data_IF_424439111637
#
_entry.id   IF_424439111637
#
_cell.length_a   1.000
_cell.length_b   1.000
_cell.length_c   1.000
_cell.angle_alpha   90.00
_cell.angle_beta   90.00
_cell.angle_gamma   90.00
#
_symmetry.space_group_name_H-M   'P 1'
#
loop_
_entity.id
_entity.type
_entity.pdbx_description
1 polymer ?
#
# COMPACT_ATOMS: atom_id res chain seq x y z
N UNK A 1 9.94 -1.46 8.51
CA UNK A 1 9.46 -0.07 9.01
C UNK A 1 7.51 -0.70 8.51
N UNK A 2 6.90 0.01 9.51
CA UNK A 2 5.40 -0.43 9.03
C UNK A 2 4.45 0.69 9.06
N UNK A 3 3.49 1.04 8.27
CA UNK A 3 2.64 1.98 7.53
C UNK A 3 1.72 1.44 7.79
N UNK A 4 0.49 2.25 8.56
CA UNK A 4 -0.94 2.10 8.79
C UNK A 4 -1.71 3.02 8.20
N UNK A 5 -2.59 3.21 6.93
CA UNK A 5 -3.21 4.32 6.63
C UNK A 5 -4.85 3.90 6.89
N UNK A 6 -5.22 4.88 7.56
CA UNK A 6 -6.65 4.45 7.92
C UNK A 6 -7.59 5.63 7.27
N UNK A 7 -7.94 5.48 5.60
CA UNK A 7 -8.78 6.75 4.92
C UNK A 7 -9.85 6.95 5.29
N UNK A 8 -10.63 6.33 6.45
CA UNK A 8 -11.64 7.03 7.10
C UNK A 8 -11.39 8.58 7.72
N UNK A 9 -10.25 8.81 7.93
CA UNK A 9 -9.68 9.65 8.39
C UNK A 9 -9.25 11.02 7.07
N UNK A 10 -9.12 10.38 5.56
CA UNK A 10 -9.10 11.16 4.45
C UNK A 10 -7.78 10.71 4.07
N UNK A 11 -7.22 11.79 3.09
CA UNK A 11 -6.17 11.47 2.69
C UNK A 11 -4.79 11.45 3.05
N UNK A 12 -3.24 11.11 3.05
CA UNK A 12 -2.44 11.07 3.19
C UNK A 12 -1.46 11.60 1.99
N UNK A 13 -0.59 11.85 2.20
CA UNK A 13 0.53 12.73 1.57
C UNK A 13 1.79 11.50 1.04
N UNK A 14 1.86 10.04 1.17
CA UNK A 14 2.23 9.31 1.27
C UNK A 14 2.18 8.51 -0.14
N UNK A 15 0.46 8.68 -0.74
CA UNK A 15 -0.05 8.20 -1.82
C UNK A 15 -0.03 9.29 -2.84
N UNK A 16 0.18 9.73 -3.97
CA UNK A 16 -0.47 10.09 -5.12
C UNK A 16 -1.59 9.58 -5.62
N UNK A 17 -2.65 10.02 -5.51
CA UNK A 17 -3.93 9.80 -6.67
C UNK A 17 -3.50 10.09 -8.29
N UNK A 18 -4.69 9.08 -8.75
CA UNK A 18 -4.74 9.06 -10.34
C UNK A 18 -6.35 9.48 -10.31
N UNK A 19 -6.90 10.17 -11.11
CA UNK A 19 -8.67 10.25 -11.24
C UNK A 19 -8.70 11.13 -9.81
N UNK A 20 -9.90 10.84 -9.57
CA UNK A 20 -10.88 12.08 -8.22
C UNK A 20 -11.18 10.68 -7.00
N UNK A 21 -10.62 10.19 -6.22
CA UNK A 21 -10.83 9.10 -5.29
C UNK A 21 -11.63 10.27 -4.03
N UNK A 22 -12.70 9.69 -3.53
CA UNK A 22 -13.34 10.79 -2.10
C UNK A 22 -13.05 9.64 -1.40
N UNK A 23 -13.19 10.40 0.00
CA UNK A 23 -13.10 10.14 1.33
C UNK A 23 -14.15 10.29 2.05
N UNK A 24 -14.53 9.33 3.35
CA UNK A 24 -15.66 9.48 3.83
C UNK A 24 -15.20 8.61 5.40
N UNK A 25 -15.94 8.93 6.78
CA UNK A 25 -15.55 8.19 7.70
C UNK A 25 -16.02 6.99 7.69
N UNK A 26 -17.20 6.60 7.02
CA UNK A 26 -17.65 5.00 7.05
C UNK A 26 -16.81 4.17 6.43
N UNK A 27 -16.76 4.82 4.70
CA UNK A 27 -16.23 3.62 3.69
C UNK A 27 -14.60 4.17 3.43
N UNK A 28 -13.84 5.36 4.08
CA UNK A 28 -12.49 5.19 3.55
C UNK A 28 -12.78 6.10 2.38
N UNK A 29 -11.40 5.59 1.56
CA UNK A 29 -11.12 6.09 0.16
C UNK A 29 -12.18 5.25 -0.84
N UNK A 30 -12.83 5.90 -1.98
CA UNK A 30 -13.59 5.21 -2.68
C UNK A 30 -13.30 5.06 -4.30
N UNK A 31 -13.42 4.41 -5.11
CA UNK A 31 -12.52 4.47 -6.27
C UNK A 31 -14.37 4.15 -7.30
N UNK A 32 -14.59 5.10 -7.67
CA UNK A 32 -15.89 5.33 -8.76
C UNK A 32 -15.37 5.35 -10.16
N UNK A 33 -15.60 4.44 -10.48
CA UNK A 33 -15.91 4.11 -12.52
C UNK A 33 -16.91 4.58 -12.64
N UNK A 34 -17.05 5.70 -13.49
CA UNK A 34 -18.54 6.07 -14.16
C UNK A 34 -18.92 6.45 -15.62
N UNK A 35 -17.66 6.38 -16.05
CA UNK A 35 -17.45 6.20 -17.58
C UNK A 35 -16.53 5.65 -18.28
N UNK A 36 -16.25 5.40 -19.60
CA UNK A 36 -14.70 5.11 -20.06
C UNK A 36 -13.52 6.18 -19.84
N UNK A 37 -12.65 5.33 -19.53
CA UNK A 37 -11.33 5.82 -19.09
C UNK A 37 -11.19 6.03 -17.64
N UNK A 38 -12.21 5.94 -17.11
CA UNK A 38 -12.04 6.23 -15.58
C UNK A 38 -11.39 5.08 -15.29
N UNK A 39 -9.99 5.58 -14.18
CA UNK A 39 -9.64 4.52 -13.43
C UNK A 39 -8.80 5.09 -12.40
N UNK A 40 -9.99 5.48 -11.28
CA UNK A 40 -9.34 6.10 -10.31
C UNK A 40 -8.51 5.17 -9.26
N UNK A 41 -7.25 5.85 -8.57
CA UNK A 41 -6.48 5.04 -8.03
C UNK A 41 -5.85 5.83 -6.90
N UNK A 42 -4.99 5.34 -5.82
CA UNK A 42 -3.45 5.98 -5.16
C UNK A 42 -2.95 4.55 -5.69
N UNK A 43 -1.51 5.67 -5.29
CA UNK A 43 -0.06 5.03 -5.47
C UNK A 43 1.11 4.94 -4.74
N UNK A 44 1.47 4.33 -3.95
CA UNK A 44 2.28 4.62 -2.78
C UNK A 44 3.82 5.70 -3.34
N UNK A 45 4.06 6.82 -2.96
CA UNK A 45 5.26 6.82 -3.28
C UNK A 45 6.62 6.90 -2.88
N UNK A 46 6.61 5.22 -2.20
CA UNK A 46 7.64 4.47 -1.45
C UNK A 46 7.65 3.25 -2.13
N UNK A 47 9.07 1.82 -1.74
CA UNK A 47 8.51 0.76 -2.07
C UNK A 47 9.02 0.53 -0.97
N UNK A 48 8.27 -1.08 -1.06
CA UNK A 48 9.37 -1.94 -0.28
C UNK A 48 9.81 -3.20 -1.05
N UNK A 49 10.85 -3.46 -0.28
CA UNK A 49 11.76 -4.87 -0.80
C UNK A 49 11.48 -6.06 0.22
N UNK A 50 10.43 -7.00 -0.53
CA UNK A 50 9.99 -7.85 0.41
C UNK A 50 9.23 -7.30 1.32
N UNK A 51 8.08 -8.07 1.88
CA UNK A 51 7.37 -7.42 3.13
C UNK A 51 5.26 -7.98 2.76
N UNK A 52 5.00 -7.32 3.48
CA UNK A 52 3.45 -7.39 3.71
C UNK A 52 2.77 -6.43 3.12
N UNK A 53 1.24 -7.22 3.10
CA UNK A 53 0.32 -5.77 2.37
C UNK A 53 -0.44 -6.44 2.90
N UNK A 54 -1.31 -5.96 3.83
CA UNK A 54 -2.84 -6.01 4.29
C UNK A 54 -4.00 -4.87 3.81
N UNK A 55 -4.82 -5.11 3.18
CA UNK A 55 -5.97 -3.84 2.86
C UNK A 55 -6.91 -4.67 3.00
N UNK A 56 -7.80 -3.49 3.79
CA UNK A 56 -9.23 -3.78 4.29
C UNK A 56 -10.11 -3.08 3.14
N UNK A 57 -10.75 -4.02 2.07
CA UNK A 57 -11.94 -3.50 1.44
C UNK A 57 -12.65 -4.33 1.11
N UNK A 58 -13.98 -3.65 0.08
CA UNK A 58 -14.55 -3.86 -0.49
C UNK A 58 -14.77 -3.31 -2.13
N UNK A 59 -14.97 -4.86 -3.11
CA UNK A 59 -14.90 -4.84 -4.75
C UNK A 59 -15.87 -3.75 -5.13
N UNK A 60 -15.79 -3.27 -6.28
CA UNK A 60 -16.82 -2.85 -6.77
C UNK A 60 -17.68 -3.73 -7.98
N UNK A 61 -18.74 -3.70 -7.76
CA UNK A 61 -19.68 -4.58 -8.32
C UNK A 61 -19.49 -4.49 -10.02
N UNK A 62 -20.30 -4.88 -10.54
CA UNK A 62 -20.78 -4.31 -12.22
C UNK A 62 -20.19 -5.51 -13.18
N UNK A 63 -20.48 -5.98 -14.86
CA UNK A 63 -20.08 -6.54 -15.00
C UNK A 63 -18.23 -5.58 -16.18
N UNK A 64 -17.39 -6.17 -16.24
CA UNK A 64 -16.28 -5.64 -16.54
C UNK A 64 -15.58 -4.63 -15.58
N UNK A 65 -16.11 -4.56 -14.54
CA UNK A 65 -15.78 -3.36 -13.79
C UNK A 65 -14.44 -4.46 -12.81
N UNK A 66 -13.61 -4.35 -12.80
CA UNK A 66 -12.16 -4.44 -12.07
C UNK A 66 -11.65 -3.77 -10.80
N UNK A 67 -11.44 -4.03 -9.42
CA UNK A 67 -10.65 -3.73 -8.34
C UNK A 67 -9.29 -4.53 -8.67
N UNK A 68 -8.55 -3.50 -8.04
CA UNK A 68 -7.12 -4.00 -7.94
C UNK A 68 -6.34 -3.49 -6.87
N UNK A 69 -5.54 -4.36 -6.00
CA UNK A 69 -4.46 -4.43 -5.33
C UNK A 69 -2.69 -5.16 -5.76
N UNK A 70 -2.03 -3.86 -6.41
CA UNK A 70 -0.96 -4.41 -7.53
C UNK A 70 0.25 -4.19 -6.39
N UNK A 71 0.88 -5.03 -6.05
CA UNK A 71 2.63 -4.33 -5.71
C UNK A 71 3.18 -4.83 -7.28
N UNK A 72 3.95 -3.50 -7.46
CA UNK A 72 4.82 -3.15 -8.89
C UNK A 72 5.93 -2.70 -9.00
N UNK A 73 7.10 -3.25 -9.29
CA UNK A 73 8.24 -2.08 -9.56
C UNK A 73 8.57 -1.95 -10.69
N UNK A 74 9.61 -1.18 -10.81
CA UNK A 74 10.25 -0.39 -12.07
C UNK A 74 10.65 -1.52 -12.76
N UNK A 75 11.47 -2.52 -12.79
CA UNK A 75 11.42 -3.46 -13.71
C UNK A 75 10.32 -4.59 -14.24
N UNK A 76 9.10 -4.18 -13.27
CA UNK A 76 7.93 -5.25 -14.08
C UNK A 76 7.57 -6.23 -12.94
N UNK A 77 8.21 -6.76 -12.46
CA UNK A 77 7.89 -7.61 -11.20
C UNK A 77 6.91 -7.18 -10.60
N UNK A 78 5.47 -7.83 -10.47
CA UNK A 78 4.77 -8.06 -9.93
C UNK A 78 3.45 -9.08 -9.66
N UNK A 79 2.93 -8.53 -8.50
CA UNK A 79 1.84 -9.70 -7.56
C UNK A 79 0.46 -8.22 -7.49
N UNK A 80 -0.40 -9.38 -7.87
CA UNK A 80 -2.00 -8.88 -8.17
C UNK A 80 -2.87 -9.54 -6.98
N UNK A 81 -3.76 -8.96 -7.02
CA UNK A 81 -5.14 -9.17 -6.37
C UNK A 81 -6.45 -8.64 -7.59
N UNK A 82 -7.06 -8.89 -7.63
CA UNK A 82 -8.18 -8.61 -8.65
C UNK A 82 -9.39 -9.45 -8.28
N UNK A 83 -10.29 -8.53 -8.16
CA UNK A 83 -11.83 -8.36 -7.89
C UNK A 83 -12.37 -7.93 -9.29
N UNK A 84 -12.98 -9.09 -9.70
CA UNK A 84 -14.30 -9.24 -10.75
C UNK A 84 -15.93 -8.70 -10.55
N UNK A 85 -16.15 -7.56 -11.06
CA UNK A 85 -17.33 -6.86 -10.24
C UNK A 85 -18.14 -7.91 -10.91
N UNK A 86 -18.03 -8.57 -11.89
CA UNK A 86 -19.15 -9.97 -12.56
C UNK A 86 -19.42 -11.01 -11.39
N UNK A 87 -18.39 -10.94 -10.45
CA UNK A 87 -18.78 -12.17 -9.81
C UNK A 87 -18.26 -11.54 -8.26
N UNK A 88 -19.17 -11.58 -6.63
CA UNK A 88 -19.40 -11.33 -5.87
C UNK A 88 -18.52 -12.15 -4.85
N UNK A 89 -18.21 -13.21 -5.50
CA UNK A 89 -17.81 -14.51 -4.46
C UNK A 89 -16.94 -14.77 -4.90
N UNK A 90 -15.78 -14.27 -5.59
CA UNK A 90 -14.64 -14.80 -5.99
C UNK A 90 -13.38 -13.85 -5.79
N UNK A 91 -12.37 -14.02 -5.95
CA UNK A 91 -11.42 -13.27 -6.04
C UNK A 91 -9.95 -13.88 -6.99
N UNK A 92 -9.03 -13.12 -8.06
CA UNK A 92 -8.01 -13.71 -8.82
C UNK A 92 -6.52 -13.36 -8.02
N UNK A 93 -5.75 -13.95 -7.91
CA UNK A 93 -4.29 -13.85 -7.11
C UNK A 93 -3.62 -13.91 -8.47
N UNK A 94 -2.79 -13.01 -9.12
CA UNK A 94 -1.45 -13.09 -9.92
C UNK A 94 -0.46 -12.64 -9.50
N UNK A 95 0.99 -13.10 -10.42
CA UNK A 95 2.16 -12.94 -10.68
C UNK A 95 2.77 -12.71 -11.89
N UNK A 96 3.79 -11.48 -12.34
CA UNK A 96 4.44 -11.31 -13.15
C UNK A 96 6.18 -10.93 -12.98
N UNK A 97 7.24 -11.67 -13.20
CA UNK A 97 8.40 -11.47 -13.71
C UNK A 97 8.89 -10.65 -14.72
N UNK A 98 9.58 -9.10 -14.51
CA UNK A 98 10.31 -8.40 -15.37
C UNK A 98 9.53 -8.41 -16.74
N UNK A 99 8.05 -8.13 -16.24
CA UNK A 99 6.90 -7.96 -17.47
C UNK A 99 7.14 -8.95 -18.37
N UNK A 100 7.54 -10.04 -18.14
CA UNK A 100 7.34 -11.22 -18.96
C UNK A 100 6.12 -11.68 -18.63
N UNK A 101 5.61 -11.73 -20.55
CA UNK A 101 3.98 -11.98 -20.92
C UNK A 101 3.88 -13.12 -21.12
N UNK A 102 4.90 -13.66 -21.18
CA UNK A 102 4.97 -15.14 -22.49
C UNK A 102 4.27 -16.05 -22.62
N UNK A 103 3.14 -16.10 -21.05
CA UNK A 103 2.49 -17.60 -20.65
C UNK A 103 1.35 -16.27 -19.66
N UNK A 104 -0.05 -16.74 -20.06
CA UNK A 104 -1.08 -16.28 -18.78
C UNK A 104 -1.87 -17.34 -17.93
N UNK A 105 -0.88 -18.02 -17.92
CA UNK A 105 -1.20 -19.36 -16.76
C UNK A 105 -1.03 -18.87 -15.19
N UNK A 106 -0.33 -18.11 -15.02
CA UNK A 106 -0.15 -17.68 -13.70
C UNK A 106 -1.39 -17.27 -12.74
N UNK A 107 -2.27 -16.55 -13.59
CA UNK A 107 -3.56 -16.28 -12.83
C UNK A 107 -4.75 -17.69 -11.98
N UNK A 108 -5.11 -17.21 -10.87
CA UNK A 108 -5.56 -18.15 -9.99
C UNK A 108 -7.26 -17.83 -9.19
N UNK A 109 -8.06 -18.22 -9.80
CA UNK A 109 -9.40 -17.73 -8.92
C UNK A 109 -9.49 -18.20 -7.71
N UNK A 110 -9.82 -17.26 -6.68
CA UNK A 110 -10.25 -18.44 -5.32
C UNK A 110 -11.67 -17.93 -4.88
N UNK A 111 -12.21 -18.92 -4.47
CA UNK A 111 -13.46 -18.90 -3.38
C UNK A 111 -13.37 -18.05 -2.51
N UNK A 112 -14.05 -16.60 -2.42
CA UNK A 112 -14.13 -15.37 -1.60
C UNK A 112 -15.52 -14.85 -1.15
N UNK A 113 -16.05 -15.61 -0.31
CA UNK A 113 -17.74 -14.96 -0.46
C UNK A 113 -17.64 -13.60 0.01
N UNK A 114 -19.10 -12.94 -0.96
CA UNK A 114 -19.06 -11.32 -0.18
C UNK A 114 -17.84 -10.29 -0.63
N UNK A 115 -17.30 -10.47 -1.70
CA UNK A 115 -15.99 -9.44 -1.63
C UNK A 115 -16.60 -8.23 -1.82
N UNK A 116 -17.91 -7.86 -1.99
CA UNK A 116 -18.78 -6.73 -3.27
C UNK A 116 -19.46 -6.24 -1.57
N UNK A 117 -19.48 -7.11 -0.91
CA UNK A 117 -20.40 -6.60 0.31
C UNK A 117 -20.27 -6.60 1.34
N UNK A 118 -19.07 -7.26 1.60
CA UNK A 118 -18.39 -7.27 2.87
C UNK A 118 -16.66 -6.33 3.34
N UNK A 119 -16.47 -5.98 4.18
CA UNK A 119 -15.16 -5.35 4.94
C UNK A 119 -14.48 -6.93 5.22
N UNK A 120 -13.41 -7.15 4.05
CA UNK A 120 -12.52 -8.19 3.61
C UNK A 120 -11.50 -7.72 4.14
N UNK A 121 -10.60 -8.14 4.95
CA UNK A 121 -9.22 -7.75 4.95
C UNK A 121 -8.31 -9.19 4.33
N UNK A 122 -8.05 -8.46 3.22
CA UNK A 122 -6.83 -9.13 2.02
C UNK A 122 -5.33 -8.65 2.46
N UNK A 123 -4.39 -9.94 1.96
CA UNK A 123 -2.94 -9.93 2.78
C UNK A 123 -1.77 -10.55 1.61
N UNK A 124 -1.37 -10.16 1.34
CA UNK A 124 -0.26 -10.45 0.45
C UNK A 124 1.28 -10.47 1.41
N UNK A 125 1.59 -11.78 1.76
CA UNK A 125 3.31 -12.18 2.34
C UNK A 125 4.33 -12.00 1.56
N UNK A 126 5.36 -11.43 0.85
CA UNK A 126 6.43 -11.94 0.27
C UNK A 126 8.02 -11.85 0.63
N UNK A 127 8.04 -12.57 0.71
CA UNK A 127 9.40 -12.74 1.05
C UNK A 127 10.61 -13.55 -0.42
N UNK A 128 11.61 -13.87 -0.23
CA UNK A 128 12.74 -14.18 -1.00
C UNK A 128 12.33 -15.44 -1.41
N UNK A 129 11.50 -16.46 -0.71
CA UNK A 129 11.59 -17.48 -0.69
C UNK A 129 10.44 -18.05 -1.12
N UNK A 130 8.88 -16.97 -0.69
CA UNK A 130 7.54 -17.50 -1.21
C UNK A 130 6.61 -16.15 -1.49
N UNK A 131 5.59 -16.29 -1.99
CA UNK A 131 4.56 -15.80 -1.84
C UNK A 131 3.01 -16.12 -1.10
N UNK A 132 2.63 -15.34 -0.27
CA UNK A 132 1.11 -15.58 0.14
C UNK A 132 0.12 -14.66 0.14
N UNK A 133 -0.82 -15.05 -0.74
CA UNK A 133 -2.19 -14.72 -0.68
C UNK A 133 -3.15 -15.13 0.37
N UNK A 134 -3.76 -14.10 0.88
CA UNK A 134 -4.67 -14.30 1.87
C UNK A 134 -6.13 -13.28 1.74
N UNK A 135 -7.77 -14.42 2.43
CA UNK A 135 -8.54 -13.39 2.19
C UNK A 135 -9.00 -13.69 3.88
N UNK A 136 -9.35 -12.74 4.42
CA UNK A 136 -10.20 -13.00 6.22
C UNK A 136 -9.66 -13.65 7.03
N UNK A 137 -8.18 -13.39 6.83
CA UNK A 137 -6.95 -14.52 7.85
C UNK A 137 -6.91 -15.69 7.13
N UNK A 138 -7.69 -16.27 5.95
CA UNK A 138 -6.93 -17.41 5.39
C UNK A 138 -6.22 -17.63 4.23
N UNK A 139 -4.90 -18.46 4.34
CA UNK A 139 -4.07 -18.59 3.65
C UNK A 139 -5.42 -19.41 1.89
N UNK A 140 -5.26 -18.53 0.60
CA UNK A 140 -5.82 -18.94 -0.34
C UNK A 140 -4.50 -19.22 -1.47
N UNK A 141 -3.27 -18.70 -1.38
CA UNK A 141 -2.75 -19.13 -2.54
C UNK A 141 -1.16 -19.26 -1.55
N UNK A 142 -0.65 -19.98 -2.15
CA UNK A 142 0.84 -19.91 -1.62
C UNK A 142 2.15 -20.02 -2.48
N UNK A 143 2.58 -19.31 -3.14
CA UNK A 143 4.17 -19.65 -4.11
C UNK A 143 5.32 -20.19 -3.44
N UNK A 144 6.06 -21.00 -4.17
CA UNK A 144 7.47 -20.78 -3.35
C UNK A 144 7.86 -19.94 -4.60
N UNK A 145 9.20 -19.51 -4.13
CA UNK A 145 9.79 -19.25 -5.09
C UNK A 145 10.63 -20.07 -6.43
N UNK A 146 10.81 -21.45 -6.07
CA UNK A 146 11.11 -22.65 -6.75
C UNK A 146 9.92 -23.32 -7.66
N UNK A 147 8.98 -22.82 -7.29
CA UNK A 147 7.77 -23.37 -7.59
C UNK A 147 7.36 -22.41 -9.06
N UNK A 148 7.44 -21.06 -9.09
CA UNK A 148 7.48 -19.84 -9.92
C UNK A 148 8.13 -20.42 -11.17
N UNK A 149 7.85 -20.11 -12.36
CA UNK A 149 8.58 -20.24 -13.87
C UNK A 149 9.76 -19.18 -13.46
N UNK A 150 10.61 -19.84 -14.57
CA UNK A 150 11.82 -19.70 -14.26
C UNK A 150 12.27 -18.14 -14.74
N UNK A 151 12.57 -17.36 -13.83
CA UNK A 151 13.26 -15.54 -13.82
C UNK A 151 11.32 -15.11 -13.69
N UNK A 152 10.18 -15.61 -13.51
CA UNK A 152 8.93 -15.12 -13.50
C UNK A 152 8.45 -14.84 -11.55
N UNK A 153 9.68 -14.94 -10.99
CA UNK A 153 9.22 -14.89 -9.24
C UNK A 153 9.84 -13.12 -9.02
N UNK A 154 8.64 -12.46 -8.50
CA UNK A 154 8.79 -11.20 -8.00
C UNK A 154 9.62 -11.17 -6.99
N UNK A 155 10.70 -10.10 -7.35
CA UNK A 155 12.29 -9.97 -6.08
C UNK A 155 12.73 -8.78 -6.50
N UNK A 156 12.20 -7.55 -6.39
CA UNK A 156 12.72 -6.63 -6.78
C UNK A 156 11.84 -5.54 -5.95
N UNK A 157 12.20 -4.31 -5.51
CA UNK A 157 11.35 -3.20 -4.69
C UNK A 157 10.19 -2.78 -5.52
N UNK A 158 8.64 -2.97 -4.64
CA UNK A 158 7.49 -2.87 -5.20
C UNK A 158 6.95 -1.51 -4.90
N UNK A 159 5.90 -0.70 -5.74
CA UNK A 159 5.40 -0.11 -4.65
C UNK A 159 4.36 -0.76 -4.48
N UNK A 160 3.15 0.22 -3.85
CA UNK A 160 1.67 -0.55 -3.97
C UNK A 160 0.62 0.30 -4.83
N UNK A 161 0.00 -0.12 -5.33
CA UNK A 161 -1.22 0.38 -6.02
C UNK A 161 -2.50 0.00 -5.94
N UNK A 162 -3.41 0.30 -5.77
CA UNK A 162 -4.72 0.24 -5.55
C UNK A 162 -5.86 1.37 -6.27
N UNK A 163 -6.73 0.54 -6.59
CA UNK A 163 -7.98 1.56 -7.12
C UNK A 163 -8.72 0.45 -8.10
N UNK A 164 -10.03 0.58 -8.72
CA UNK A 164 -10.77 0.62 -9.69
C UNK A 164 -10.88 0.80 -11.00
N UNK A 165 -10.83 0.37 -12.42
CA UNK A 165 -11.02 0.57 -13.43
C UNK A 165 -11.91 -0.12 -14.54
N UNK A 166 -12.28 0.09 -15.65
CA UNK A 166 -13.37 -0.65 -16.30
C UNK A 166 -12.02 -1.46 -17.54
N UNK A 167 -11.96 -3.03 -16.88
CA UNK A 167 -11.11 -4.19 -17.85
C UNK A 167 -12.30 -4.69 -19.02
N UNK A 168 -13.43 -4.63 -18.91
CA UNK A 168 -14.69 -4.47 -19.88
C UNK A 168 -14.68 -3.57 -20.98
N UNK A 169 -14.17 -2.51 -21.20
CA UNK A 169 -14.27 -1.65 -22.12
C UNK A 169 -13.69 -2.23 -23.53
N UNK A 170 -14.57 -2.53 -24.45
CA UNK A 170 -14.27 -2.85 -25.84
C UNK A 170 -13.39 -1.76 -26.53
N UNK A 171 -13.62 -0.65 -26.13
CA UNK A 171 -13.65 0.52 -26.59
C UNK A 171 -12.04 0.81 -26.59
N UNK A 172 -11.66 0.63 -25.52
CA UNK A 172 -10.38 1.01 -25.11
C UNK A 172 -9.46 -0.20 -24.72
N UNK A 173 -10.07 -1.69 -24.65
CA UNK A 173 -9.51 -2.85 -24.16
C UNK A 173 -9.33 -3.74 -25.23
N UNK A 174 -8.30 -4.35 -25.13
CA UNK A 174 -7.78 -5.40 -25.97
C UNK A 174 -9.03 -6.84 -25.73
N UNK A 175 -9.95 -7.87 -26.59
CA UNK A 175 -11.12 -8.31 -26.34
C UNK A 175 -10.78 -9.94 -25.78
N UNK A 176 -9.27 -9.75 -25.51
CA UNK A 176 -8.65 -10.99 -24.27
C UNK A 176 -8.75 -10.15 -22.83
N UNK A 177 -8.58 -9.00 -22.67
CA UNK A 177 -9.33 -8.54 -21.28
C UNK A 177 -10.57 -8.13 -21.13
N UNK A 178 -11.41 -7.66 -22.30
CA UNK A 178 -13.10 -7.40 -22.04
C UNK A 178 -13.45 -8.94 -21.90
N UNK A 179 -12.79 -10.07 -22.46
CA UNK A 179 -13.11 -11.29 -21.78
C UNK A 179 -13.13 -12.01 -20.50
N UNK A 180 -12.07 -11.32 -20.03
CA UNK A 180 -11.32 -11.69 -18.59
C UNK A 180 -11.63 -11.07 -17.66
N UNK A 181 -12.08 -9.77 -17.78
CA UNK A 181 -12.97 -8.96 -17.01
C UNK A 181 -14.64 -9.31 -16.98
N UNK A 182 -14.85 -10.15 -17.48
CA UNK A 182 -16.69 -10.72 -17.94
C UNK A 182 -17.21 -9.52 -18.08
N UNK A 183 -16.83 -9.13 -19.13
CA UNK A 183 -17.80 -7.98 -19.41
C UNK A 183 -18.82 -8.42 -20.72
N UNK A 184 -18.79 -7.16 -21.44
CA UNK A 184 -18.75 -5.79 -21.87
C UNK A 184 -19.09 -4.92 -20.37
N UNK A 185 -18.60 -3.71 -20.19
CA UNK A 185 -18.72 -2.85 -18.84
C UNK A 185 -19.78 -2.21 -19.52
N UNK A 186 -21.37 -1.93 -18.97
CA UNK A 186 -22.67 -0.95 -19.35
C UNK A 186 -22.13 0.07 -18.32
N UNK A 187 -21.61 1.27 -18.60
CA UNK A 187 -21.48 2.59 -18.08
C UNK A 187 -23.05 2.82 -16.84
N UNK A 188 -24.36 2.86 -17.83
CA UNK A 188 -25.47 3.03 -17.83
C UNK A 188 -26.01 2.49 -16.22
N UNK A 189 -25.32 1.34 -15.68
CA UNK A 189 -25.70 0.91 -14.47
C UNK A 189 -24.59 0.97 -13.49
N UNK A 190 -23.95 1.93 -13.83
CA UNK A 190 -22.68 2.66 -12.67
C UNK A 190 -23.78 3.93 -11.64
N UNK A 191 -22.98 4.78 -11.28
CA UNK A 191 -21.29 4.63 -11.23
C UNK A 191 -21.29 3.16 -9.97
N UNK A 192 -19.91 3.00 -10.41
CA UNK A 192 -19.23 1.52 -9.72
C UNK A 192 -18.09 1.89 -8.90
N UNK A 193 -18.40 1.72 -8.00
CA UNK A 193 -17.05 1.89 -6.55
C UNK A 193 -16.62 0.88 -5.82
N UNK A 194 -15.37 0.80 -5.77
CA UNK A 194 -14.61 -0.12 -4.85
C UNK A 194 -14.25 0.81 -3.75
N UNK A 195 -14.35 0.55 -2.65
CA UNK A 195 -13.84 1.11 -1.45
C UNK A 195 -12.69 0.44 -0.11
N UNK A 196 -11.79 1.26 -0.22
CA UNK A 196 -10.69 1.20 0.97
C UNK A 196 -11.17 1.62 2.33
N UNK A 197 -11.24 1.29 3.59
CA UNK A 197 -10.78 1.66 4.90
C UNK A 197 -9.63 1.75 5.28
N UNK A 198 -9.05 0.87 4.50
CA UNK A 198 -6.91 0.99 5.33
C UNK A 198 -6.20 -0.05 4.96
N UNK A 199 -4.94 0.12 4.90
CA UNK A 199 -3.87 -0.36 4.17
C UNK A 199 -2.62 -0.43 5.48
N UNK A 200 -2.24 -1.65 5.70
CA UNK A 200 -1.26 -1.70 6.54
C UNK A 200 0.09 -2.26 5.83
N UNK A 201 1.12 -1.63 5.37
CA UNK A 201 2.10 -1.93 4.88
C UNK A 201 3.81 -2.08 5.61
N UNK A 202 4.31 -3.05 5.40
CA UNK A 202 5.52 -3.55 6.52
C UNK A 202 6.55 -4.06 5.25
N UNK A 203 7.91 -3.23 5.12
CA UNK A 203 8.56 -3.53 4.39
C UNK A 203 9.48 -4.15 5.82
N UNK A 204 10.06 -5.29 5.00
CA UNK A 204 10.77 -6.24 5.67
C UNK A 204 12.14 -5.84 5.53
N UNK A 205 13.00 -5.17 4.74
CA UNK A 205 13.88 -4.04 4.46
C UNK A 205 14.00 -2.79 5.31
N UNK A 206 14.69 -2.56 5.40
CA UNK A 206 15.57 -1.16 6.12
C UNK A 206 15.95 -0.05 5.00
N UNK A 207 16.32 0.77 5.40
CA UNK A 207 17.17 1.64 4.27
C UNK A 207 15.79 3.03 4.13
N UNK A 208 16.48 4.20 3.54
CA UNK A 208 15.72 4.99 2.75
C UNK A 208 15.58 5.15 1.56
N UNK A 209 16.37 4.33 0.57
CA UNK A 209 15.75 4.25 -0.52
C UNK A 209 16.41 2.56 -1.34
N UNK A 210 15.86 2.27 -2.40
CA UNK A 210 16.31 1.21 -3.17
C UNK A 210 17.17 1.15 -4.34
N UNK A 211 18.27 0.64 -4.62
CA UNK A 211 19.39 0.99 -5.85
C UNK A 211 19.30 -0.24 -6.27
N UNK A 212 18.85 -0.11 -7.63
CA UNK A 212 19.44 -1.54 -8.68
C UNK A 212 20.96 -1.07 -8.95
N UNK A 213 22.10 -1.85 -8.65
CA UNK A 213 23.62 -1.62 -8.70
C UNK A 213 24.01 -2.52 -10.13
N UNK A 214 22.79 -3.09 -10.73
CA UNK A 214 23.20 -3.29 -12.32
C UNK A 214 21.90 -4.13 -12.40
N UNK A 215 21.93 -4.32 -13.98
CA UNK A 215 20.57 -4.47 -14.93
C UNK A 215 20.18 -6.06 -14.58
N UNK A 216 20.64 -7.09 -13.69
CA UNK A 216 20.32 -8.32 -13.84
C UNK A 216 18.28 -8.30 -13.64
N UNK A 217 18.01 -7.22 -12.35
CA UNK A 217 16.68 -7.19 -11.82
C UNK A 217 17.00 -8.75 -11.28
N UNK A 218 17.74 -9.28 -10.02
CA UNK A 218 17.95 -10.11 -9.08
C UNK A 218 17.77 -9.17 -8.00
N UNK A 219 17.37 -10.14 -6.86
CA UNK A 219 17.02 -9.11 -5.56
C UNK A 219 18.37 -9.17 -4.87
N UNK A 220 19.66 -9.86 -5.34
CA UNK A 220 20.77 -9.62 -4.54
C UNK A 220 21.96 -8.67 -5.39
N UNK A 221 21.07 -7.84 -6.41
CA UNK A 221 21.74 -6.44 -7.00
C UNK A 221 21.01 -5.07 -6.75
N UNK A 222 19.76 -5.39 -5.55
CA UNK A 222 19.48 -4.70 -4.74
C UNK A 222 20.05 -4.14 -3.33
N UNK A 223 20.59 -3.17 -3.89
CA UNK A 223 20.78 -2.27 -1.96
C UNK A 223 20.04 -1.49 -1.73
N UNK A 224 19.76 -1.57 -0.45
CA UNK A 224 18.90 -0.44 0.81
C UNK A 224 20.01 0.37 1.21
N UNK A 225 20.15 1.98 1.02
CA UNK A 225 20.61 2.64 1.03
C UNK A 225 20.37 2.91 2.30
N UNK A 226 21.29 2.98 3.42
CA UNK A 226 21.43 3.59 4.62
C UNK A 226 20.74 1.91 5.66
N UNK A 227 21.20 0.95 5.31
CA UNK A 227 19.94 0.06 5.59
C UNK A 227 20.77 -1.73 5.15
N UNK A 228 19.40 -2.36 5.06
CA UNK A 228 19.84 -3.88 4.66
C UNK A 228 18.43 -4.26 3.95
N UNK A 229 18.68 -5.08 2.94
CA UNK A 229 17.12 -6.20 2.54
C UNK A 229 17.29 -7.36 3.75
N UNK A 230 15.80 -7.25 3.70
CA UNK A 230 15.40 -8.08 5.03
C UNK A 230 15.89 -7.41 6.33
N UNK A 231 16.40 -6.35 6.50
CA UNK A 231 17.08 -5.81 7.88
C UNK A 231 15.80 -6.07 9.28
N UNK A 232 14.32 -6.02 8.57
CA UNK A 232 13.34 -5.97 9.16
C UNK A 232 12.35 -7.15 9.39
N UNK A 233 12.72 -8.55 9.01
CA UNK A 233 12.12 -9.78 8.76
C UNK A 233 11.66 -10.27 9.74
N UNK A 234 12.44 -10.24 10.73
CA UNK A 234 12.33 -11.14 12.45
C UNK A 234 11.87 -9.89 13.19
N UNK A 235 11.71 -8.20 12.61
CA UNK A 235 10.92 -7.71 13.50
C UNK A 235 9.85 -7.67 13.90
N UNK A 236 9.38 -7.33 14.92
CA UNK A 236 7.51 -7.80 15.59
C UNK A 236 6.62 -7.23 14.74
N UNK A 237 6.58 -7.87 13.41
CA UNK A 237 6.35 -7.10 12.04
C UNK A 237 4.99 -8.37 12.65
N UNK A 238 3.84 -8.01 13.30
CA UNK A 238 2.45 -9.16 13.52
C UNK A 238 2.79 -10.24 12.83
N UNK A 239 2.92 -11.37 13.41
CA UNK A 239 3.31 -12.39 13.44
C UNK A 239 2.22 -13.20 12.40
N UNK A 240 1.80 -13.69 11.38
CA UNK A 240 1.45 -14.64 10.55
C UNK A 240 0.11 -14.83 11.39
N UNK A 241 -0.83 -14.86 12.24
CA UNK A 241 -1.57 -16.01 12.83
C UNK A 241 -2.20 -16.42 11.49
N UNK A 242 -1.92 -17.79 11.10
CA UNK A 242 -1.72 -18.26 9.96
C UNK A 242 -2.41 -19.62 10.40
N UNK A 243 -4.44 -19.15 10.23
CA UNK A 243 -5.38 -20.04 10.59
C UNK A 243 -5.18 -20.83 9.30
N UNK A 244 -4.59 -22.50 9.39
CA UNK A 244 -4.71 -23.21 8.37
C UNK A 244 -6.17 -23.75 8.25
N UNK A 245 -6.72 -23.08 7.29
CA UNK A 245 -8.02 -23.81 6.57
C UNK A 245 -7.83 -24.58 5.38
N UNK A 246 -7.96 -25.86 5.26
CA UNK A 246 -7.88 -26.83 4.31
C UNK A 246 -8.02 -25.63 2.74
N UNK A 247 -7.25 -25.75 2.49
CA UNK A 247 -6.89 -25.52 0.72
C UNK A 247 -8.26 -26.03 0.04
N UNK A 248 -9.26 -24.96 -0.36
CA UNK A 248 -10.11 -25.06 -1.13
C UNK A 248 -9.33 -25.08 -2.25
N UNK A 249 -10.07 -26.14 -3.16
CA UNK A 249 -9.50 -26.76 -4.40
C UNK A 249 -9.56 -25.35 -5.33
N UNK A 250 -8.50 -24.89 -6.17
CA UNK A 250 -8.72 -23.41 -7.08
C UNK A 250 -9.71 -24.12 -8.24
N UNK A 251 -10.46 -23.32 -7.98
CA UNK A 251 -11.48 -24.21 -9.78
C UNK A 251 -10.61 -23.85 -10.65
N UNK A 252 -10.22 -24.92 -11.19
CA UNK A 252 -9.79 -25.02 -12.73
C UNK A 252 -9.99 -24.51 -13.54
N UNK A 253 -10.20 -23.17 -13.48
CA UNK A 253 -10.90 -22.48 -14.62
C UNK A 253 -9.94 -22.55 -15.89
N UNK A 254 -10.75 -23.57 -17.23
CA UNK A 254 -9.48 -23.23 -18.34
C UNK A 254 -8.91 -22.82 -18.70
N UNK A 255 -8.05 -22.72 -19.38
CA UNK A 255 -6.53 -21.33 -19.95
C UNK A 255 -7.56 -19.85 -20.65
N UNK A 256 -8.19 -19.39 -19.13
CA UNK A 256 -8.50 -17.63 -19.82
C UNK A 256 -6.91 -17.11 -20.02
N UNK A 257 -6.76 -16.38 -20.84
CA UNK A 257 -5.85 -15.01 -21.10
C UNK A 257 -5.68 -13.90 -19.90
N UNK A 258 -5.37 -14.59 -18.81
CA UNK A 258 -5.21 -13.14 -18.25
C UNK A 258 -4.62 -12.13 -18.59
N UNK A 259 -4.80 -10.95 -18.65
CA UNK A 259 -4.00 -10.06 -19.41
C UNK A 259 -3.09 -9.65 -18.56
N UNK A 260 -1.90 -8.83 -19.23
CA UNK A 260 -1.03 -8.20 -18.45
C UNK A 260 -1.50 -7.36 -16.95
N UNK A 261 -0.70 -7.65 -16.13
CA UNK A 261 -1.15 -6.92 -14.75
C UNK A 261 -1.23 -5.81 -14.38
N UNK A 262 -1.58 -5.12 -13.33
CA UNK A 262 -1.79 -3.10 -13.19
C UNK A 262 -3.16 -2.87 -13.17
N UNK A 263 -3.26 -1.53 -12.82
CA UNK A 263 -4.72 -0.81 -13.23
C UNK A 263 -4.69 -0.20 -14.42
N UNK A 264 -5.47 0.20 -15.10
CA UNK A 264 -5.67 1.16 -15.85
C UNK A 264 -4.69 2.62 -16.11
N UNK A 265 -4.24 3.00 -17.61
CA UNK A 265 -3.36 4.17 -17.03
C UNK A 265 -3.10 4.83 -16.11
N UNK A 266 -2.22 4.53 -15.48
CA UNK A 266 -1.98 5.53 -14.24
C UNK A 266 -2.09 6.90 -13.74
N UNK A 267 -1.83 7.97 -14.87
CA UNK A 267 -1.25 9.51 -15.28
C UNK A 267 -0.77 9.99 -14.19
N UNK A 268 -0.24 9.08 -13.20
CA UNK A 268 -0.26 9.53 -11.54
C UNK A 268 1.58 9.83 -11.81
N UNK A 269 1.93 10.98 -11.02
CA UNK A 269 3.44 11.98 -10.79
C UNK A 269 3.99 10.67 -10.15
N UNK A 270 3.47 9.85 -9.72
CA UNK A 270 4.41 8.19 -8.70
C UNK A 270 5.10 7.42 -9.81
N UNK A 271 4.87 7.51 -10.52
CA UNK A 271 5.90 7.55 -11.87
C UNK A 271 5.85 7.58 -13.20
N UNK A 272 6.60 9.12 -13.78
CA UNK A 272 6.66 9.23 -15.33
C UNK A 272 8.04 8.51 -15.40
N UNK A 273 8.70 7.58 -16.73
CA UNK A 273 7.87 7.48 -17.80
C UNK A 273 8.26 6.16 -18.64
N UNK A 274 7.39 5.44 -18.63
CA UNK A 274 8.48 4.10 -19.60
C UNK A 274 9.33 4.82 -20.23
N UNK A 275 10.38 4.76 -20.06
CA UNK A 275 11.66 4.93 -21.28
C UNK A 275 12.07 3.91 -21.70
N UNK A 276 11.45 3.80 -23.14
CA UNK A 276 11.63 2.47 -24.36
C UNK A 276 13.01 1.91 -23.70
N UNK A 277 12.79 0.55 -24.27
CA UNK A 277 13.65 -0.65 -24.54
C UNK A 277 14.87 -0.11 -25.11
N UNK A 278 16.31 0.07 -24.79
CA UNK A 278 16.23 -0.79 -23.89
C UNK A 278 16.51 0.18 -22.33
N UNK A 279 16.63 0.37 -21.24
CA UNK A 279 17.03 0.71 -20.23
C UNK A 279 18.15 1.22 -20.12
N UNK A 280 18.00 3.01 -19.94
CA UNK A 280 18.61 3.46 -19.80
C UNK A 280 19.62 4.57 -18.24
N UNK A 281 20.57 3.41 -17.69
CA UNK A 281 21.28 3.68 -16.31
C UNK A 281 21.12 5.14 -15.55
N UNK A 282 20.42 6.06 -16.15
CA UNK A 282 20.64 7.94 -15.44
C UNK A 282 18.86 8.14 -15.49
N UNK A 283 18.11 7.66 -15.61
CA UNK A 283 16.21 8.33 -14.97
C UNK A 283 16.28 7.77 -13.80
N UNK A 284 16.51 8.74 -12.71
CA UNK A 284 16.08 9.21 -11.00
C UNK A 284 14.71 9.43 -11.40
N UNK A 285 13.88 8.76 -10.94
CA UNK A 285 12.80 9.05 -10.78
C UNK A 285 12.26 10.41 -9.83
N UNK A 286 12.24 11.69 -10.49
CA UNK A 286 11.51 12.57 -10.25
C UNK A 286 10.52 12.55 -8.97
N UNK A 287 10.02 11.53 -8.61
CA UNK A 287 9.25 11.10 -7.46
C UNK A 287 9.72 11.03 -6.63
N UNK A 288 10.57 10.89 -6.42
CA UNK A 288 11.83 11.38 -5.22
C UNK A 288 11.83 10.04 -3.81
N UNK A 289 12.88 9.80 -3.57
CA UNK A 289 13.07 9.06 -2.46
C UNK A 289 12.85 10.65 -0.93
N UNK A 290 12.26 10.10 -0.21
CA UNK A 290 11.94 11.06 0.93
C UNK A 290 12.94 11.81 1.72
N UNK A 291 12.89 13.23 0.79
CA UNK A 291 13.71 14.28 0.87
C UNK A 291 14.78 14.33 2.47
N UNK A 292 16.10 14.38 2.26
CA UNK A 292 16.79 14.52 3.60
C UNK A 292 15.40 15.73 4.20
N UNK A 293 16.05 15.52 5.45
CA UNK A 293 15.26 16.49 6.68
C UNK A 293 13.39 16.01 6.39
N UNK A 294 13.04 15.00 5.87
CA UNK A 294 11.75 14.56 5.94
C UNK A 294 11.86 13.55 6.76
N UNK A 295 10.25 12.49 7.07
CA UNK A 295 10.41 11.41 7.49
C UNK A 295 8.75 10.76 7.33
N UNK A 296 8.71 9.42 6.57
CA UNK A 296 7.27 9.28 6.86
C UNK A 296 6.79 8.68 8.21
N UNK A 297 5.84 9.21 8.76
CA UNK A 297 5.18 8.85 10.01
C UNK A 297 4.53 6.84 9.95
N UNK A 298 4.17 6.51 10.86
CA UNK A 298 4.18 4.79 11.21
C UNK A 298 2.10 5.03 10.40
N UNK A 299 1.93 6.12 10.38
CA UNK A 299 0.36 6.34 9.62
C UNK A 299 -0.06 6.90 8.40
N UNK A 300 1.24 7.09 7.98
CA UNK A 300 1.71 7.14 6.21
C UNK A 300 1.42 8.27 5.90
N UNK A 301 1.64 9.22 6.55
CA UNK A 301 2.05 10.78 6.59
C UNK A 301 3.78 11.31 6.25
N UNK A 302 3.75 11.52 5.36
CA UNK A 302 5.24 12.65 5.05
C UNK A 302 5.40 13.83 6.21
N UNK A 303 6.26 14.03 6.34
CA UNK A 303 6.54 15.25 7.30
C UNK A 303 7.61 15.82 7.95
N UNK A 304 7.86 17.09 7.43
CA UNK A 304 9.75 17.52 7.46
C UNK A 304 10.13 17.25 9.30
N UNK A 305 11.22 16.65 9.48
CA UNK A 305 11.75 16.41 10.43
C UNK A 305 12.18 18.46 11.31
N UNK A 306 11.59 18.34 12.40
CA UNK A 306 11.91 19.78 13.01
C UNK A 306 13.36 20.16 13.80
N UNK A 307 14.48 20.07 12.84
CA UNK A 307 15.45 20.85 12.71
C UNK A 307 14.96 22.25 12.51
N UNK A 308 14.87 23.33 13.59
CA UNK A 308 14.53 24.64 13.22
C UNK A 308 13.80 24.68 14.26
N UNK A 309 13.26 24.59 15.73
CA UNK A 309 12.86 25.39 17.18
C UNK A 309 14.53 25.96 17.62
N UNK A 310 14.56 27.30 17.27
CA UNK A 310 15.91 28.11 17.93
C UNK A 310 15.31 27.66 19.08
N UNK A 311 16.41 27.55 20.13
CA UNK A 311 16.40 27.89 21.29
C UNK A 311 15.63 29.30 21.64
N UNK A 312 14.43 28.86 22.06
CA UNK A 312 14.27 29.95 22.95
C UNK A 312 14.84 29.72 24.01
N UNK A 313 16.19 30.99 23.89
CA UNK A 313 16.57 31.39 25.14
C UNK A 313 16.02 31.80 26.17
N UNK A 314 15.81 30.75 27.37
CA UNK A 314 15.23 31.23 28.81
C UNK A 314 15.70 32.36 28.90
N UNK A 315 15.51 33.77 28.52
CA UNK A 315 15.51 35.40 29.41
C UNK A 315 15.51 34.40 30.42
N UNK A 316 16.64 34.63 31.49
CA UNK A 316 16.79 34.43 32.74
C UNK A 316 15.88 35.23 33.76
N UNK A 317 14.93 35.06 33.84
CA UNK A 317 14.31 36.05 35.13
C UNK A 317 14.61 35.99 36.54
N UNK A 318 16.25 36.40 36.48
CA UNK A 318 17.19 36.39 38.25
C UNK A 318 16.22 36.91 38.77
N UNK A 319 15.93 36.69 40.05
CA UNK A 319 16.12 36.65 41.74
C UNK A 319 15.16 38.22 41.50
N UNK A 320 14.05 38.08 42.64
CA UNK A 320 14.05 38.87 44.09
C UNK A 320 13.06 37.77 44.76
N UNK A 321 13.12 36.78 45.18
CA UNK A 321 12.39 36.32 46.37
C UNK A 321 13.46 35.95 47.60
N UNK A 322 13.43 36.99 48.62
CA UNK A 322 14.62 37.02 49.87
C UNK A 322 13.63 36.25 50.18
N UNK A 323 14.09 34.90 50.90
CA UNK A 323 13.94 34.60 51.88
C UNK A 323 14.33 35.01 53.28
N UNK A 324 13.35 35.86 54.26
CA UNK A 324 13.88 35.73 55.68
C UNK A 324 12.91 34.54 56.38
N UNK A 325 13.68 33.69 56.56
CA UNK A 325 13.85 32.76 57.95
C UNK A 325 14.42 33.42 59.17
N UNK A 326 13.79 33.91 60.00
CA UNK A 326 14.20 34.25 61.85
C UNK A 326 13.30 33.42 62.70
N UNK A 327 13.94 32.47 63.58
CA UNK A 327 12.85 32.20 64.74
C UNK A 327 13.44 32.95 65.95
N UNK A 328 13.34 33.22 66.99
CA UNK A 328 13.53 33.51 68.30
C UNK A 328 13.49 35.19 67.93
N UNK A 329 12.88 35.67 69.34
CA UNK A 329 11.96 34.98 71.32
C UNK A 329 11.38 36.35 71.71
N UNK A 330 10.26 35.95 72.24
CA UNK A 330 10.70 36.71 73.90
C UNK A 330 10.04 38.08 73.59
N UNK A 331 8.53 38.31 74.07
CA UNK A 331 8.16 39.04 75.11
C UNK A 331 7.18 40.01 75.06
N UNK A 332 5.99 40.14 75.22
CA UNK A 332 5.48 41.24 76.83
C UNK A 332 4.20 42.16 76.00
N UNK A 333 3.16 41.80 76.70
CA UNK A 333 2.06 42.49 77.16
C UNK A 333 1.24 43.59 76.04
N UNK A 334 0.15 42.76 76.64
CA UNK A 334 -1.38 43.94 76.51
C UNK A 334 -1.57 44.77 75.70
N UNK A 335 -3.07 45.00 75.15
CA UNK A 335 -4.23 44.95 76.21
C UNK A 335 -5.27 45.44 75.47
N UNK A 336 -6.51 45.42 75.47
CA UNK A 336 -7.49 46.22 75.38
C UNK A 336 -8.46 45.84 73.72
N UNK A 337 -9.16 45.05 73.19
CA UNK A 337 -10.95 45.58 73.25
C UNK A 337 -11.20 45.93 72.00
N UNK A 338 -12.31 45.87 71.79
CA UNK A 338 -13.87 46.80 70.99
C UNK A 338 -13.32 46.21 69.47
N UNK A 339 -14.68 45.50 68.92
CA UNK A 339 -16.00 45.72 69.03
C UNK A 339 -15.86 46.70 67.55
N UNK A 340 -16.63 46.68 66.20
CA UNK A 340 -17.74 46.52 65.61
C UNK A 340 -17.44 45.51 64.41
#
# INVERSE_FOLDING_TARGET
>A
MTVNVDFRNGAVNSFAASGSPSYSPGSGASFTVVRGGDAPQLNSLFYIMFGRVDITMKAAPGAGIVSSLVLESDDLDEIDLEWLGANPDEMQSNYFGKGRTTSYNRGQFHSVQGTQAQWIKYTVDWTKDRIVWMAGGKVVRTLAQKDAEQGQYPQTPMRIKFGSWSGGDPNTNAAGTVSWARGPTDYSKGPFTMQVQSVVIADYSTGKEYKYKDTSGAWGSIEAVGGAVNGNLNGNVSPLTITASAVQPAATTAQLSVPVGGIGSDGSPATRTQTGWPWVAGASPTGGTIPSGWYMTPNGKIMRSDTGAAQSSSAQASSLLAVVLAPLAVGVLSLVARIY
#
